data_IF_790069907692
#
_entry.id   IF_790069907692
#
_cell.length_a   1.000
_cell.length_b   1.000
_cell.length_c   1.000
_cell.angle_alpha   90.00
_cell.angle_beta   90.00
_cell.angle_gamma   90.00
#
_symmetry.space_group_name_H-M   'P 1'
#
loop_
_entity.id
_entity.type
_entity.pdbx_description
1 polymer ?
#
# COMPACT_ATOMS: atom_id res chain seq x y z
N UNK A 1 20.92 17.54 -9.31
CA UNK A 1 19.97 16.25 -8.55
C UNK A 1 18.83 15.51 -10.06
N UNK A 2 19.79 14.24 -10.05
CA UNK A 2 18.76 12.90 -11.08
C UNK A 2 17.73 12.74 -10.15
N UNK A 3 16.50 12.38 -10.85
CA UNK A 3 15.69 11.63 -10.34
C UNK A 3 15.63 10.28 -10.63
N UNK A 4 14.95 9.16 -9.81
CA UNK A 4 15.47 8.17 -8.97
C UNK A 4 14.07 7.45 -9.73
N UNK A 5 14.48 5.95 -10.65
CA UNK A 5 13.27 5.18 -11.24
C UNK A 5 12.80 4.84 -9.65
N UNK A 6 11.37 5.03 -10.06
CA UNK A 6 10.71 4.31 -9.08
C UNK A 6 9.26 3.49 -9.44
N UNK A 7 9.52 2.14 -8.31
CA UNK A 7 7.95 1.48 -8.62
C UNK A 7 6.50 2.86 -8.53
N UNK A 8 5.68 3.46 -9.31
CA UNK A 8 4.46 3.84 -9.03
C UNK A 8 3.20 3.34 -8.81
N UNK A 9 2.42 3.38 -7.90
CA UNK A 9 1.33 2.79 -7.55
C UNK A 9 0.36 3.87 -7.22
N UNK A 10 -0.80 3.74 -8.57
CA UNK A 10 -1.28 4.63 -8.99
C UNK A 10 -3.24 3.99 -8.71
N UNK A 11 -3.87 4.78 -7.33
CA UNK A 11 -4.63 3.94 -6.69
C UNK A 11 -6.39 4.35 -7.74
N UNK A 12 -5.81 5.77 -8.43
CA UNK A 12 -7.23 6.12 -9.06
C UNK A 12 -7.16 5.23 -10.28
N UNK A 13 -5.86 4.85 -10.57
CA UNK A 13 -6.03 3.67 -12.43
C UNK A 13 -5.80 2.69 -12.06
N UNK A 14 -5.77 2.14 -10.41
CA UNK A 14 -6.08 0.60 -10.42
C UNK A 14 -8.20 0.43 -9.54
N UNK A 15 -8.40 1.50 -9.21
CA UNK A 15 -9.95 1.99 -9.37
C UNK A 15 -10.58 0.88 -10.87
N UNK A 16 -11.44 0.00 -10.30
CA UNK A 16 -12.14 -1.31 -10.90
C UNK A 16 -11.21 -2.16 -11.68
N UNK A 17 -9.81 -2.40 -11.16
CA UNK A 17 -8.82 -3.23 -12.48
C UNK A 17 -9.41 -4.65 -11.27
N UNK A 18 -9.18 -5.55 -12.21
CA UNK A 18 -8.74 -7.02 -11.31
C UNK A 18 -7.54 -7.34 -11.07
N UNK A 19 -7.31 -6.24 -10.04
CA UNK A 19 -5.63 -6.57 -8.92
C UNK A 19 -5.21 -7.85 -8.64
N UNK A 20 -6.12 -8.58 -9.10
CA UNK A 20 -5.73 -9.99 -8.97
C UNK A 20 -4.75 -10.71 -9.99
N UNK A 21 -5.02 -9.82 -11.28
CA UNK A 21 -4.82 -10.14 -12.02
C UNK A 21 -2.80 -9.83 -12.27
N UNK A 22 -3.02 -8.89 -11.94
CA UNK A 22 -1.45 -8.01 -11.80
C UNK A 22 -0.42 -8.99 -10.66
N UNK A 23 0.74 -9.52 -11.92
CA UNK A 23 1.46 -10.67 -11.29
C UNK A 23 3.06 -10.45 -11.06
N UNK A 24 3.62 -10.54 -10.09
CA UNK A 24 4.74 -10.33 -9.50
C UNK A 24 5.56 -11.91 -10.08
N UNK A 25 6.79 -11.05 -10.33
CA UNK A 25 8.17 -12.24 -10.46
C UNK A 25 8.83 -13.08 -9.28
N UNK A 26 8.64 -12.42 -8.56
CA UNK A 26 8.81 -12.91 -6.81
C UNK A 26 8.18 -14.20 -6.86
N UNK A 27 8.98 -15.79 -7.18
CA UNK A 27 8.15 -17.02 -7.22
C UNK A 27 7.82 -17.44 -5.90
N UNK A 28 7.90 -16.96 -4.67
CA UNK A 28 7.57 -17.23 -3.73
C UNK A 28 6.14 -16.41 -2.69
N UNK A 29 5.57 -15.76 -3.52
CA UNK A 29 4.13 -15.22 -2.97
C UNK A 29 3.42 -16.44 -3.13
N UNK A 30 2.40 -16.86 -2.31
CA UNK A 30 1.65 -17.67 -2.31
C UNK A 30 0.40 -17.12 -3.37
N UNK A 31 -0.06 -17.88 -4.31
CA UNK A 31 -1.16 -17.61 -5.50
C UNK A 31 -0.77 -15.81 -6.31
N UNK A 32 0.69 -15.62 -6.66
CA UNK A 32 1.43 -14.83 -7.00
C UNK A 32 0.59 -13.08 -6.06
N UNK A 33 0.20 -13.41 -5.23
CA UNK A 33 -0.57 -11.83 -4.40
C UNK A 33 0.44 -10.57 -3.83
N UNK A 34 1.65 -10.86 -4.78
CA UNK A 34 2.70 -9.97 -4.66
C UNK A 34 2.47 -8.33 -4.98
N UNK A 35 1.41 -8.20 -5.23
CA UNK A 35 0.55 -6.79 -5.36
C UNK A 35 -0.24 -6.38 -4.23
N UNK A 36 -1.18 -7.39 -3.34
CA UNK A 36 -1.72 -7.15 -2.41
C UNK A 36 -1.04 -6.49 -1.17
N UNK A 37 0.34 -7.09 -1.12
CA UNK A 37 1.46 -6.30 0.01
C UNK A 37 2.17 -5.09 -0.86
N UNK A 38 1.84 -5.08 -1.74
CA UNK A 38 2.48 -3.57 -2.24
C UNK A 38 1.37 -2.50 -2.49
N UNK A 39 0.05 -2.61 -2.15
CA UNK A 39 -1.15 -2.07 -2.48
C UNK A 39 -1.09 -1.55 -0.59
N UNK A 40 -1.09 -2.59 -0.34
CA UNK A 40 -1.22 -2.57 1.57
C UNK A 40 -0.16 -1.62 2.39
N UNK A 41 0.94 -1.80 1.75
CA UNK A 41 1.95 -0.46 2.09
C UNK A 41 1.59 0.38 1.37
N UNK A 42 1.43 1.04 0.38
CA UNK A 42 1.19 1.85 0.03
C UNK A 42 -0.12 2.85 0.36
N UNK A 43 -1.34 2.09 0.74
CA UNK A 43 -2.13 2.40 1.20
C UNK A 43 -2.24 2.99 2.73
N UNK A 44 -1.19 1.75 3.47
CA UNK A 44 -0.76 2.34 4.90
C UNK A 44 0.22 3.60 4.91
N UNK A 45 0.91 4.12 4.15
CA UNK A 45 1.61 5.15 4.19
C UNK A 45 1.06 6.27 3.36
N UNK A 46 -0.10 6.27 2.45
CA UNK A 46 -0.78 7.39 2.15
C UNK A 46 -1.96 7.61 2.57
N UNK A 47 -2.38 6.27 3.03
CA UNK A 47 -4.12 6.59 3.13
C UNK A 47 -4.56 5.85 4.89
N UNK A 48 -3.58 5.65 5.61
CA UNK A 48 -4.04 6.00 7.12
C UNK A 48 -3.56 6.65 7.81
N UNK A 49 -4.66 6.61 9.15
CA UNK A 49 -4.60 7.77 9.42
C UNK A 49 -4.12 8.00 10.77
N UNK A 50 -3.25 6.80 11.21
CA UNK A 50 -2.33 7.00 12.18
C UNK A 50 -3.53 6.81 13.44
N UNK A 51 -4.70 6.47 13.44
CA UNK A 51 -6.05 6.39 14.31
C UNK A 51 -5.03 6.95 15.81
N UNK A 52 -5.56 7.60 17.26
CA UNK A 52 -5.24 7.42 18.15
C UNK A 52 -6.08 6.13 19.08
N UNK A 53 -7.41 6.02 18.49
CA UNK A 53 -7.98 5.11 18.92
C UNK A 53 -7.90 3.84 17.50
N UNK A 54 -6.58 2.85 18.12
CA UNK A 54 -6.24 1.60 17.27
C UNK A 54 -6.89 0.74 16.75
N UNK A 55 -8.34 0.97 16.47
CA UNK A 55 -9.41 0.00 15.83
C UNK A 55 -8.89 -1.78 15.91
N UNK A 56 -7.94 -1.36 14.27
CA UNK A 56 -6.99 -2.35 13.80
C UNK A 56 -6.33 -2.95 14.86
N UNK A 57 -5.49 -2.29 15.47
CA UNK A 57 -4.57 -3.19 16.44
C UNK A 57 -5.65 -4.16 17.36
N UNK A 58 -6.41 -3.17 18.28
CA UNK A 58 -7.81 -3.93 19.12
C UNK A 58 -8.31 -4.76 18.49
N UNK A 59 -8.71 -4.69 17.47
CA UNK A 59 -9.37 -6.58 16.59
C UNK A 59 -8.41 -7.53 16.26
N UNK A 60 -7.29 -7.28 16.79
CA UNK A 60 -6.25 -8.55 16.10
C UNK A 60 -6.55 -9.25 17.72
N UNK A 61 -7.38 -10.69 17.67
CA UNK A 61 -7.36 -11.46 18.55
C UNK A 61 -5.65 -12.62 18.69
N UNK A 62 -4.61 -12.51 18.04
CA UNK A 62 -3.54 -12.77 18.39
C UNK A 62 -2.46 -11.49 18.10
N UNK A 63 -2.38 -10.55 18.86
CA UNK A 63 -1.58 -9.06 19.25
C UNK A 63 -0.74 -9.33 18.16
N UNK A 64 -0.85 -9.56 16.56
CA UNK A 64 -0.03 -9.50 15.57
C UNK A 64 0.53 -8.32 14.97
N UNK A 65 -0.76 -7.24 15.49
CA UNK A 65 -0.21 -5.94 14.65
C UNK A 65 -0.15 -4.78 15.57
N UNK A 66 1.16 -3.95 15.54
CA UNK A 66 1.19 -2.98 16.16
C UNK A 66 1.60 -1.36 15.82
N UNK A 67 1.61 -0.50 16.19
CA UNK A 67 2.70 0.51 15.24
C UNK A 67 3.90 0.62 15.88
N UNK A 68 4.83 0.85 15.06
CA UNK A 68 6.25 1.80 15.11
C UNK A 68 5.86 3.11 15.71
N UNK A 69 7.24 3.33 15.99
CA UNK A 69 7.73 4.47 16.12
C UNK A 69 7.08 5.93 15.86
N UNK A 70 7.37 5.53 14.34
CA UNK A 70 6.20 6.44 13.11
C UNK A 70 4.66 6.69 13.31
N UNK A 71 4.05 5.51 13.62
CA UNK A 71 2.64 5.21 13.49
C UNK A 71 2.33 4.30 12.55
N UNK A 72 2.88 3.70 11.53
CA UNK A 72 2.77 2.75 10.85
C UNK A 72 2.46 1.72 11.18
N UNK A 73 1.81 0.75 11.18
CA UNK A 73 1.00 -0.48 11.24
C UNK A 73 2.48 -1.68 10.95
N UNK A 74 2.97 -2.46 12.03
CA UNK A 74 3.49 -3.61 11.94
C UNK A 74 2.75 -5.23 12.41
N UNK A 75 2.89 -5.52 10.52
CA UNK A 75 2.37 -7.04 11.40
C UNK A 75 3.34 -8.02 11.50
N UNK A 76 3.43 -8.82 12.61
CA UNK A 76 4.04 -9.79 13.00
C UNK A 76 3.65 -11.04 12.65
N UNK A 77 3.66 -11.50 11.34
CA UNK A 77 3.41 -12.42 10.14
C UNK A 77 3.61 -13.91 11.35
N UNK A 78 4.21 -14.28 12.08
CA UNK A 78 4.68 -15.46 13.14
C UNK A 78 3.19 -15.61 13.77
N UNK A 79 2.74 -14.54 14.41
CA UNK A 79 1.82 -14.22 15.00
C UNK A 79 0.04 -14.55 14.08
N UNK A 80 -0.06 -13.90 13.20
CA UNK A 80 -0.96 -13.51 12.44
C UNK A 80 -1.45 -14.86 11.79
N UNK A 81 -2.44 -15.08 12.03
CA UNK A 81 -3.80 -16.39 11.74
C UNK A 81 -4.37 -15.89 10.34
N UNK A 82 -4.36 -14.69 9.57
CA UNK A 82 -4.91 -14.31 8.71
C UNK A 82 -7.10 -14.27 8.94
N UNK A 83 -7.57 -14.23 10.02
CA UNK A 83 -8.40 -13.85 10.01
C UNK A 83 -9.43 -12.54 9.97
N UNK A 84 -8.72 -11.88 9.19
CA UNK A 84 -8.81 -10.26 8.38
C UNK A 84 -9.80 -9.51 9.78
N UNK A 85 -9.76 -9.56 11.09
CA UNK A 85 -10.77 -8.85 11.93
C UNK A 85 -9.83 -7.57 11.62
N UNK A 86 -8.31 -7.20 11.20
CA UNK A 86 -8.06 -6.09 11.61
C UNK A 86 -8.44 -5.52 9.99
N UNK A 87 -8.87 -5.69 9.03
CA UNK A 87 -8.88 -5.42 7.92
C UNK A 87 -10.58 -4.68 8.07
N UNK A 88 -11.26 -5.80 8.56
CA UNK A 88 -13.19 -4.82 8.86
C UNK A 88 -12.90 -4.05 9.97
N UNK A 89 -12.16 -3.91 10.97
CA UNK A 89 -11.73 -2.66 11.68
C UNK A 89 -11.17 -1.13 11.22
N UNK A 90 -10.61 -1.14 10.38
CA UNK A 90 -10.10 -0.59 9.72
C UNK A 90 -11.38 0.54 8.73
N UNK A 91 -11.39 1.76 9.32
CA UNK A 91 -12.67 2.53 8.99
C UNK A 91 -11.96 3.05 7.24
N UNK A 92 -10.90 2.82 7.00
CA UNK A 92 -10.52 3.28 5.93
C UNK A 92 -10.03 2.39 5.09
N UNK A 93 -10.19 1.34 5.09
CA UNK A 93 -9.70 0.51 4.46
C UNK A 93 -8.35 0.36 3.78
N UNK A 94 -7.48 0.54 4.69
CA UNK A 94 -5.77 0.70 4.54
C UNK A 94 -5.10 -1.08 4.84
N UNK A 95 -6.10 -1.79 5.31
CA UNK A 95 -5.46 -3.10 5.28
C UNK A 95 -6.29 -3.94 4.39
N UNK A 96 -5.19 -4.94 3.92
CA UNK A 96 -5.70 -5.61 3.17
C UNK A 96 -5.27 -7.08 3.34
N UNK A 97 -6.67 -8.27 2.47
CA UNK A 97 -6.29 -9.65 2.61
C UNK A 97 -5.33 -9.59 2.19
N UNK A 98 -3.89 -9.75 2.77
CA UNK A 98 -2.66 -10.09 2.11
C UNK A 98 -1.98 -11.23 2.32
N UNK A 99 -1.26 -12.22 1.14
CA UNK A 99 -1.01 -13.33 1.94
C UNK A 99 0.09 -13.14 3.39
N UNK A 100 0.03 -14.26 3.77
CA UNK A 100 0.98 -14.09 5.32
C UNK A 100 1.99 -14.98 4.63
N UNK A 101 3.08 -14.13 4.08
CA UNK A 101 4.34 -13.99 3.73
C UNK A 101 5.47 -14.45 4.72
N UNK A 102 6.02 -15.61 5.21
CA UNK A 102 7.06 -15.78 6.60
C UNK A 102 8.08 -14.98 5.70
N UNK A 103 8.32 -14.60 5.10
CA UNK A 103 9.67 -13.94 4.51
C UNK A 103 9.36 -13.16 3.20
N UNK A 104 9.21 -11.98 3.34
CA UNK A 104 8.94 -10.85 1.81
C UNK A 104 10.47 -9.75 1.66
N UNK A 105 11.13 -10.15 0.88
CA UNK A 105 11.81 -9.51 0.10
C UNK A 105 11.27 -7.98 -0.08
N UNK A 106 12.45 -7.00 -0.15
CA UNK A 106 12.05 -5.64 -0.84
C UNK A 106 11.88 -6.07 -1.91
N UNK A 107 10.85 -5.09 -2.66
CA UNK A 107 10.78 -5.32 -4.39
C UNK A 107 11.95 -4.54 -5.08
N UNK A 108 12.70 -5.33 -5.89
CA UNK A 108 13.99 -5.05 -6.67
C UNK A 108 13.56 -4.17 -8.00
N UNK A 109 12.40 -4.24 -8.39
CA UNK A 109 12.17 -3.68 -9.73
C UNK A 109 12.31 -4.71 -10.55
N UNK A 110 12.20 -6.31 -10.25
CA UNK A 110 12.51 -7.10 -11.11
C UNK A 110 14.00 -7.25 -11.59
N UNK A 111 14.96 -6.27 -11.26
CA UNK A 111 16.25 -6.49 -11.36
C UNK A 111 17.15 -7.45 -11.34
N UNK A 112 16.93 -8.44 -10.07
CA UNK A 112 17.91 -9.44 -9.62
C UNK A 112 17.41 -10.92 -10.55
N UNK A 113 16.31 -10.58 -11.41
CA UNK A 113 15.74 -11.74 -12.59
C UNK A 113 16.51 -11.15 -13.48
N UNK A 114 17.11 -10.04 -14.03
CA UNK A 114 16.94 -9.75 -15.31
C UNK A 114 15.59 -8.95 -16.44
N UNK A 115 14.78 -9.01 -15.74
CA UNK A 115 13.46 -8.80 -16.20
C UNK A 115 13.52 -6.77 -16.92
N UNK A 116 13.26 -6.50 -17.74
CA UNK A 116 13.74 -5.46 -18.50
C UNK A 116 12.05 -4.21 -17.67
N UNK A 117 11.17 -4.77 -18.40
CA UNK A 117 9.71 -4.40 -17.67
C UNK A 117 9.64 -5.07 -16.17
N UNK A 118 9.50 -4.85 -15.38
CA UNK A 118 8.65 -5.07 -14.32
C UNK A 118 7.79 -6.28 -14.86
N UNK A 119 7.27 -7.24 -14.07
CA UNK A 119 6.13 -8.29 -14.20
C UNK A 119 5.01 -7.48 -13.80
N UNK A 120 5.03 -7.04 -13.06
CA UNK A 120 3.86 -5.84 -12.27
C UNK A 120 2.74 -4.64 -13.30
N UNK A 121 4.07 -4.00 -13.89
CA UNK A 121 3.83 -2.95 -14.76
C UNK A 121 3.57 -3.88 -16.11
N UNK A 122 4.13 -5.19 -16.65
CA UNK A 122 3.56 -5.88 -17.81
C UNK A 122 2.09 -6.04 -17.84
N UNK A 123 1.46 -6.80 -16.31
CA UNK A 123 0.27 -7.82 -16.09
C UNK A 123 -0.60 -6.65 -15.97
N UNK A 124 -0.24 -5.64 -15.24
CA UNK A 124 -1.31 -4.23 -15.40
C UNK A 124 -1.28 -3.67 -16.90
N UNK A 125 -0.98 -4.11 -17.70
CA UNK A 125 -0.84 -2.88 -18.93
C UNK A 125 0.12 -1.61 -18.81
N UNK A 126 0.63 -1.43 -17.72
CA UNK A 126 1.14 -0.26 -17.56
C UNK A 126 0.70 0.93 -17.03
N UNK A 127 -1.41 0.50 -16.15
CA UNK A 127 -1.97 0.99 -15.64
C UNK A 127 -1.65 0.84 -14.32
N UNK A 128 -2.65 2.08 -13.47
CA UNK A 128 -2.23 1.39 -12.14
C UNK A 128 -0.81 0.98 -11.21
N UNK A 129 -0.24 0.64 -12.04
CA UNK A 129 1.25 0.32 -11.47
C UNK A 129 2.63 0.64 -12.96
N UNK A 130 3.26 1.52 -12.36
CA UNK A 130 4.45 1.71 -13.70
C UNK A 130 5.90 1.84 -12.76
N UNK A 131 6.62 2.28 -13.58
CA UNK A 131 8.03 2.67 -13.37
C UNK A 131 7.98 4.13 -14.28
N UNK A 132 8.67 5.11 -12.94
CA UNK A 132 8.79 6.62 -13.78
C UNK A 132 9.91 7.02 -13.29
N UNK A 133 10.49 8.29 -13.67
CA UNK A 133 11.51 8.73 -13.38
C UNK A 133 10.64 9.51 -12.07
N UNK A 134 10.90 9.79 -11.38
CA UNK A 134 10.05 10.78 -10.14
C UNK A 134 11.77 11.80 -9.32
N UNK A 135 11.37 13.12 -8.84
CA UNK A 135 12.29 13.60 -8.48
C UNK A 135 12.10 13.99 -6.54
N UNK A 136 11.03 13.93 -6.54
CA UNK A 136 10.63 13.92 -5.20
C UNK A 136 8.84 14.05 -4.91
N UNK A 137 8.13 14.14 -3.89
CA UNK A 137 6.74 14.05 -3.34
C UNK A 137 6.10 15.54 -4.20
N UNK A 138 4.93 15.62 -4.42
CA UNK A 138 4.16 17.00 -4.77
C UNK A 138 2.96 16.25 -4.34
N UNK A 139 2.86 16.43 -2.71
CA UNK A 139 1.74 15.71 -2.23
C UNK A 139 0.49 17.17 -2.68
N UNK A 140 0.45 18.16 -3.18
CA UNK A 140 -0.49 18.89 -3.82
C UNK A 140 -0.92 18.47 -5.08
N UNK A 141 -0.36 17.87 -5.78
CA UNK A 141 -0.94 17.17 -7.05
C UNK A 141 -1.34 15.46 -6.68
N UNK A 142 -1.24 14.98 -5.44
CA UNK A 142 -1.66 13.88 -5.03
C UNK A 142 -0.42 12.98 -4.96
N UNK A 143 1.14 13.26 -5.59
CA UNK A 143 2.00 12.90 -5.16
C UNK A 143 3.06 12.37 -4.69
N UNK A 144 3.01 11.50 -3.58
CA UNK A 144 3.78 10.57 -2.52
C UNK A 144 4.98 10.16 -2.57
N UNK A 145 6.02 10.22 -2.46
CA UNK A 145 7.63 9.41 -2.37
C UNK A 145 7.41 8.40 -0.57
N UNK A 146 7.32 7.54 -0.87
CA UNK A 146 7.32 6.70 0.85
C UNK A 146 7.93 6.04 0.89
N UNK A 147 8.52 5.75 2.24
CA UNK A 147 9.66 4.35 2.62
C UNK A 147 8.81 3.55 3.18
N UNK A 148 8.16 2.40 2.60
CA UNK A 148 7.93 1.15 2.88
C UNK A 148 8.88 0.07 3.39
N UNK A 149 8.03 -0.97 3.87
CA UNK A 149 9.14 -1.94 4.21
C UNK A 149 9.72 -2.84 3.20
N UNK A 150 8.89 -2.47 1.98
CA UNK A 150 9.62 -2.88 0.55
C UNK A 150 9.99 -2.62 0.15
N UNK A 151 10.69 -1.18 0.33
CA UNK A 151 11.30 -0.31 -0.36
C UNK A 151 10.72 1.28 -0.51
N UNK A 152 11.78 1.64 -1.41
CA UNK A 152 10.99 3.56 -1.61
C UNK A 152 9.84 3.14 -2.92
N UNK A 153 9.01 3.73 -2.41
CA UNK A 153 7.67 3.59 -3.82
C UNK A 153 7.24 5.46 -4.02
N UNK A 154 6.86 5.62 -5.23
CA UNK A 154 5.83 6.40 -5.67
C UNK A 154 4.54 6.28 -5.48
N UNK A 155 3.39 6.60 -5.05
CA UNK A 155 2.07 6.69 -4.99
C UNK A 155 1.46 7.79 -5.17
N UNK A 156 0.50 7.43 -6.12
CA UNK A 156 -0.38 8.30 -6.53
C UNK A 156 -1.88 8.01 -6.11
N UNK A 157 -2.13 8.92 -5.47
CA UNK A 157 -3.75 9.07 -4.44
C UNK A 157 -4.27 10.91 -4.81
N UNK A 158 -5.53 10.68 -4.59
CA UNK A 158 -6.41 11.98 -4.44
C UNK A 158 -5.59 12.63 -3.61
N UNK A 159 -5.10 13.97 -3.32
CA UNK A 159 -4.60 14.52 -2.56
C UNK A 159 -5.66 15.10 -1.02
N UNK A 160 -5.71 14.69 -0.27
CA UNK A 160 -6.72 14.85 0.76
C UNK A 160 -6.73 16.05 1.31
N UNK A 161 -7.43 17.07 0.60
CA UNK A 161 -7.68 18.37 1.33
C UNK A 161 -8.02 18.32 2.70
N UNK A 162 -8.01 18.89 3.48
CA UNK A 162 -8.27 18.97 4.98
C UNK A 162 -9.72 19.66 4.77
N UNK A 163 -10.06 20.10 3.93
CA UNK A 163 -11.16 21.25 2.94
C UNK A 163 -12.64 20.30 3.10
N UNK A 164 -11.99 18.80 2.75
CA UNK A 164 -12.79 17.98 2.28
C UNK A 164 -14.07 17.20 3.38
N UNK A 165 -13.33 17.21 4.41
CA UNK A 165 -13.84 16.86 5.60
C UNK A 165 -14.36 18.17 6.75
N UNK A 166 -14.39 19.09 6.00
CA UNK A 166 -15.10 19.85 6.97
C UNK A 166 -16.32 20.29 6.20
N UNK A 167 -17.04 20.11 4.55
CA UNK A 167 -18.11 20.24 4.19
C UNK A 167 -19.08 19.18 4.64
N UNK A 168 -18.54 17.83 5.57
CA UNK A 168 -19.84 16.96 6.01
C UNK A 168 -19.92 17.64 7.26
N UNK A 169 -19.27 18.19 8.22
CA UNK A 169 -19.74 18.41 9.70
C UNK A 169 -20.66 19.33 9.98
N UNK A 170 -21.25 20.87 8.53
CA UNK A 170 -22.59 21.49 8.70
C UNK A 170 -23.55 20.57 7.71
N UNK A 171 -23.31 19.62 7.46
CA UNK A 171 -24.71 18.74 7.20
C UNK A 171 -25.57 17.50 7.18
N UNK A 172 -24.71 17.46 8.70
CA UNK A 172 -25.42 16.35 9.93
C UNK A 172 -25.88 16.92 11.10
N UNK A 173 -26.35 18.30 11.11
CA UNK A 173 -27.18 18.66 12.42
C UNK A 173 -28.26 19.09 11.96
N UNK A 174 -29.22 18.43 11.34
CA UNK A 174 -30.98 18.45 11.96
C UNK A 174 -31.32 17.54 12.73
#
# INVERSE_FOLDING_TARGET
DMGMKMLVVDFDKLEGMDTAAIKCSYPFHPENRGVARLMEEASMAVVCRRCEQESCVAACPREALEKDEKGFLVRHNLRCIGCLSCVSACPFGTLHAGGLAYFAPGCDLCFARGIATPTCVESSGGKGVSVEEIEGSDEKNGLFVVDTRIGKLAVRSRAWTKLESAVKKEGQRK
#
